data_IF_189687767187
#
_entry.id   IF_189687767187
#
_cell.length_a   1.000
_cell.length_b   1.000
_cell.length_c   1.000
_cell.angle_alpha   90.00
_cell.angle_beta   90.00
_cell.angle_gamma   90.00
#
_symmetry.space_group_name_H-M   'P 1'
#
loop_
_entity.id
_entity.type
_entity.pdbx_description
1 polymer ?
#
# COMPACT_ATOMS: atom_id res chain seq x y z
N UNK A 1 -7.04 -15.23 -0.13
CA UNK A 1 -5.52 -15.01 -0.47
C UNK A 1 -5.17 -15.94 -0.88
N UNK A 2 -4.12 -16.17 -2.04
CA UNK A 2 -3.79 -16.76 -2.75
C UNK A 2 -3.02 -17.85 -1.55
N UNK A 3 -2.86 -19.15 -1.29
CA UNK A 3 -2.09 -20.00 -0.93
C UNK A 3 -0.45 -20.07 -1.13
N UNK A 4 -0.21 -19.90 -2.30
CA UNK A 4 0.87 -20.41 -3.52
C UNK A 4 1.89 -18.93 -3.36
N UNK A 5 1.14 -17.45 -2.94
CA UNK A 5 1.51 -16.28 -2.94
C UNK A 5 3.03 -16.19 -2.06
N UNK A 6 4.19 -15.92 -2.81
CA UNK A 6 5.27 -16.06 -1.68
C UNK A 6 5.98 -14.38 -1.50
N UNK A 7 5.06 -14.03 -1.91
CA UNK A 7 5.37 -12.49 -2.65
C UNK A 7 5.41 -11.88 -0.67
N UNK A 8 4.77 -12.09 0.24
CA UNK A 8 4.61 -11.75 1.36
C UNK A 8 5.95 -11.97 2.47
N UNK A 9 6.50 -13.47 2.01
CA UNK A 9 7.51 -14.05 2.39
C UNK A 9 8.51 -13.78 2.26
N UNK A 10 8.87 -13.04 0.83
CA UNK A 10 9.76 -12.87 0.44
C UNK A 10 10.52 -11.30 0.75
N UNK A 11 9.02 -11.00 1.19
CA UNK A 11 9.38 -9.64 1.17
C UNK A 11 9.73 -9.26 2.81
N UNK A 12 9.12 -10.66 3.39
CA UNK A 12 9.45 -10.47 4.76
C UNK A 12 11.28 -11.00 5.34
N UNK A 13 11.65 -11.74 4.20
CA UNK A 13 13.30 -12.39 4.68
C UNK A 13 14.24 -11.10 4.34
N UNK A 14 13.44 -10.25 3.40
CA UNK A 14 14.68 -9.33 3.01
C UNK A 14 14.58 -7.62 4.11
N UNK A 15 13.10 -7.78 4.38
CA UNK A 15 13.05 -6.23 5.22
C UNK A 15 13.35 -6.50 6.48
N UNK A 16 14.34 -5.04 7.56
CA UNK A 16 14.31 -5.36 8.77
C UNK A 16 13.12 -5.16 9.52
N UNK A 17 11.95 -4.35 8.58
CA UNK A 17 10.91 -4.06 9.16
C UNK A 17 9.66 -4.35 8.23
N UNK A 18 8.53 -5.02 9.07
CA UNK A 18 7.05 -5.16 8.12
C UNK A 18 6.27 -3.67 9.00
N UNK A 19 5.51 -2.66 7.97
CA UNK A 19 5.02 -1.39 8.27
C UNK A 19 3.92 -2.23 9.00
N UNK A 20 2.84 -2.30 7.76
CA UNK A 20 1.85 -3.33 7.13
C UNK A 20 1.89 -4.34 6.38
N UNK A 21 1.04 -5.53 6.52
CA UNK A 21 0.56 -6.09 5.41
C UNK A 21 -1.03 -5.95 5.22
N UNK A 22 -1.93 -6.39 4.41
CA UNK A 22 -2.79 -5.74 4.04
C UNK A 22 -3.38 -4.71 4.39
N UNK A 23 -4.22 -4.01 3.31
CA UNK A 23 -4.89 -2.95 3.73
C UNK A 23 -6.29 -3.29 3.44
N UNK A 24 -7.02 -2.27 4.30
CA UNK A 24 -8.48 -2.30 4.43
C UNK A 24 -9.29 -1.30 3.20
N UNK A 25 -8.52 -1.25 1.87
CA UNK A 25 -8.63 -0.61 0.90
C UNK A 25 -8.93 -1.37 -0.33
N UNK A 26 -9.98 -1.54 -1.37
CA UNK A 26 -10.62 -1.69 -2.60
C UNK A 26 -10.25 -0.56 -3.47
N UNK A 27 -10.19 -1.16 -4.66
CA UNK A 27 -8.72 -2.09 -5.33
C UNK A 27 -7.36 -1.96 -4.09
N UNK A 28 -6.42 -3.41 -3.68
CA UNK A 28 -5.33 -3.44 -3.59
C UNK A 28 -5.08 -3.75 -2.17
N UNK A 29 -6.51 -4.33 -1.72
CA UNK A 29 -6.35 -4.86 -0.44
C UNK A 29 -5.13 -6.01 0.13
N UNK A 30 -4.59 -6.43 -0.90
CA UNK A 30 -3.18 -7.00 -0.37
C UNK A 30 -2.33 -6.52 -0.25
N UNK A 31 -2.06 -5.04 -0.31
CA UNK A 31 -0.84 -4.33 -0.18
C UNK A 31 -0.21 -4.75 1.21
N UNK A 32 1.42 -4.54 0.61
CA UNK A 32 1.75 -4.71 2.03
C UNK A 32 2.93 -3.41 1.86
N UNK A 33 4.00 -2.72 2.95
CA UNK A 33 5.05 -2.12 2.92
C UNK A 33 5.84 -2.69 4.40
N UNK A 34 7.04 -2.86 3.80
CA UNK A 34 8.27 -3.14 4.53
C UNK A 34 9.56 -1.94 4.40
N UNK A 35 10.74 -2.64 5.36
CA UNK A 35 11.52 -1.78 4.82
C UNK A 35 12.83 -2.15 5.09
N UNK A 36 13.94 -2.35 4.23
CA UNK A 36 14.65 -2.91 3.85
C UNK A 36 16.15 -1.86 4.03
N UNK A 37 17.35 -2.26 4.46
CA UNK A 37 18.66 -1.57 4.31
C UNK A 37 19.12 -1.05 2.65
N UNK A 38 19.34 -0.32 2.62
CA UNK A 38 19.92 0.00 0.96
C UNK A 38 21.08 -0.39 0.55
N UNK A 39 21.51 -1.20 -0.37
CA UNK A 39 22.97 -1.88 -0.51
C UNK A 39 23.96 -0.64 -0.58
N UNK A 40 23.63 0.54 -1.01
CA UNK A 40 24.57 1.16 -1.87
C UNK A 40 24.91 2.34 -0.57
N UNK A 41 23.85 3.00 0.25
CA UNK A 41 24.62 3.98 1.33
C UNK A 41 23.55 3.51 3.16
N UNK A 42 23.20 2.45 2.85
CA UNK A 42 22.67 2.03 4.23
C UNK A 42 21.22 2.34 4.76
N UNK A 43 20.87 3.30 3.86
CA UNK A 43 19.23 4.08 4.00
C UNK A 43 18.48 3.37 3.91
N UNK A 44 17.40 3.18 4.40
CA UNK A 44 15.72 2.70 4.63
C UNK A 44 14.86 2.44 3.61
N UNK A 45 14.82 1.67 2.61
CA UNK A 45 14.15 2.20 1.30
C UNK A 45 13.39 1.16 1.41
N UNK A 46 11.67 2.15 1.15
CA UNK A 46 10.57 1.72 0.68
C UNK A 46 10.53 0.03 0.09
N UNK A 47 10.14 -1.26 0.65
CA UNK A 47 9.93 -2.39 -0.19
C UNK A 47 8.14 -2.79 -0.09
N UNK A 48 7.82 -2.34 -1.11
CA UNK A 48 6.12 -2.11 -1.54
C UNK A 48 5.45 -4.04 -2.10
N UNK A 49 4.91 -4.76 -1.47
CA UNK A 49 3.91 -5.72 -2.36
C UNK A 49 2.88 -5.19 -2.57
N UNK A 50 2.70 -4.59 -3.78
CA UNK A 50 1.66 -4.51 -4.81
C UNK A 50 0.77 -5.02 -5.52
N UNK A 51 -0.38 -5.20 -5.35
CA UNK A 51 -1.53 -6.54 -6.20
C UNK A 51 -1.12 -6.26 -7.58
N UNK A 52 -1.53 -6.93 -8.14
CA UNK A 52 -1.40 -7.40 -9.32
C UNK A 52 -2.84 -6.25 -10.18
N UNK A 53 -4.07 -6.16 -9.05
CA UNK A 53 -4.83 -4.82 -9.69
C UNK A 53 -4.51 -3.56 -9.73
N UNK A 54 -3.45 -3.55 -9.03
CA UNK A 54 -2.68 -2.03 -9.34
C UNK A 54 -2.40 -1.66 -10.71
N UNK A 55 -2.00 -2.57 -11.83
CA UNK A 55 -1.20 -2.65 -12.93
C UNK A 55 -2.74 -2.44 -13.76
N UNK A 56 -4.20 -2.58 -13.93
CA UNK A 56 -5.57 -2.28 -14.25
C UNK A 56 -6.09 -1.73 -13.76
N UNK A 57 -6.49 -1.29 -12.47
CA UNK A 57 -7.42 -0.28 -11.79
C UNK A 57 -6.39 1.27 -12.02
N UNK A 58 -7.71 2.22 -12.27
CA UNK A 58 -7.01 3.27 -12.38
C UNK A 58 -6.89 3.91 -10.82
N UNK A 59 -6.98 3.61 -9.64
CA UNK A 59 -6.77 4.30 -8.11
C UNK A 59 -6.47 2.71 -7.88
N UNK A 60 -5.43 2.44 -6.83
CA UNK A 60 -5.83 1.64 -5.73
C UNK A 60 -5.33 2.16 -4.41
N UNK A 61 -5.34 0.86 -3.40
CA UNK A 61 -4.52 1.82 -2.22
C UNK A 61 -3.25 1.86 -1.75
N UNK A 62 -2.53 1.79 -3.54
CA UNK A 62 -1.40 2.44 -3.54
C UNK A 62 -1.29 3.45 -4.04
N UNK A 63 -2.07 4.44 -4.50
CA UNK A 63 -2.51 5.67 -4.52
C UNK A 63 -2.48 6.25 -3.11
N UNK A 64 -3.09 5.57 -2.12
CA UNK A 64 -3.15 6.05 -0.49
C UNK A 64 -1.98 6.58 -0.08
N UNK A 65 -1.13 4.96 -0.80
CA UNK A 65 0.16 4.61 0.35
C UNK A 65 1.71 5.75 -0.46
N UNK A 66 1.33 6.06 -1.07
CA UNK A 66 2.60 6.94 -2.52
C UNK A 66 3.03 8.34 -1.71
N UNK A 67 1.98 8.82 -1.01
CA UNK A 67 2.45 10.02 -0.28
C UNK A 67 3.12 10.17 0.97
N UNK A 68 2.66 8.94 1.45
CA UNK A 68 3.72 8.43 2.71
C UNK A 68 5.15 8.09 2.18
N UNK A 69 5.24 7.17 1.76
CA UNK A 69 6.74 6.44 1.31
C UNK A 69 7.28 8.29 0.48
N UNK A 70 6.87 8.82 -0.48
CA UNK A 70 7.45 10.26 -0.97
C UNK A 70 7.96 11.10 -0.18
N UNK A 71 7.06 10.93 1.32
CA UNK A 71 7.60 11.83 2.54
C UNK A 71 8.33 11.15 3.48
N UNK A 72 8.60 10.09 2.57
CA UNK A 72 9.69 9.37 4.31
C UNK A 72 8.88 9.39 5.42
N UNK A 73 7.47 9.18 5.70
CA UNK A 73 6.39 9.13 6.36
C UNK A 73 6.45 7.44 6.46
N UNK A 74 6.62 6.96 7.72
CA UNK A 74 5.64 5.72 7.73
C UNK A 74 4.40 5.55 8.32
N UNK A 75 3.59 5.16 7.62
CA UNK A 75 1.53 5.53 7.77
C UNK A 75 1.33 4.56 9.05
N UNK A 76 2.13 3.13 8.98
CA UNK A 76 2.23 2.16 10.41
C UNK A 76 0.25 2.03 10.88
N UNK A 77 -0.45 2.03 11.79
CA UNK A 77 -1.24 2.02 12.29
C UNK A 77 -2.25 2.85 11.47
N UNK A 78 -2.07 3.65 10.69
CA UNK A 78 -3.32 5.20 10.07
C UNK A 78 -3.60 3.94 9.16
N UNK A 79 -3.21 2.92 8.86
CA UNK A 79 -3.57 2.35 7.41
C UNK A 79 -4.88 1.77 7.78
N UNK A 80 -5.15 1.01 8.94
CA UNK A 80 -6.25 0.92 9.39
C UNK A 80 -7.46 1.70 9.34
N UNK A 81 -7.24 3.01 8.84
CA UNK A 81 -8.32 3.66 8.78
C UNK A 81 -9.12 3.54 7.72
N UNK A 82 -7.86 3.27 6.44
CA UNK A 82 -8.67 3.24 5.23
C UNK A 82 -9.85 2.59 5.06
N UNK A 83 -10.25 1.64 5.51
CA UNK A 83 -11.59 1.15 5.79
C UNK A 83 -12.87 1.93 5.93
N UNK A 84 -12.98 2.85 6.57
CA UNK A 84 -14.43 4.14 6.25
C UNK A 84 -13.78 5.00 4.81
N UNK A 85 -14.48 4.65 3.97
CA UNK A 85 -14.80 4.91 2.62
C UNK A 85 -14.40 4.19 2.04
N UNK A 86 -12.83 3.25 2.17
CA UNK A 86 -11.93 2.52 1.71
C UNK A 86 -12.09 1.93 0.27
N UNK A 87 -13.69 1.87 -0.37
CA UNK A 87 -13.73 1.04 -1.54
C UNK A 87 -13.75 2.53 -2.68
N UNK A 88 -12.72 2.38 -3.87
CA UNK A 88 -13.17 2.84 -5.11
C UNK A 88 -14.56 2.39 -5.86
N UNK A 89 -15.04 3.07 -5.89
CA UNK A 89 -16.58 3.15 -6.64
C UNK A 89 -16.72 3.13 -8.50
N UNK A 90 -14.87 3.22 -8.90
CA UNK A 90 -14.96 3.39 -10.19
C UNK A 90 -16.15 4.23 -10.87
N UNK A 91 -16.09 5.32 -10.44
CA UNK A 91 -17.04 6.86 -10.75
C UNK A 91 -16.86 7.01 -12.21
N UNK A 92 -17.49 7.04 -13.24
CA UNK A 92 -17.65 7.58 -14.36
C UNK A 92 -16.53 8.79 -14.93
N UNK A 93 -16.65 9.89 -13.69
CA UNK A 93 -15.65 10.80 -14.17
C UNK A 93 -14.78 10.65 -12.40
N UNK A 94 -13.39 10.75 -12.30
CA UNK A 94 -12.49 10.45 -11.42
C UNK A 94 -12.55 11.76 -10.17
N UNK A 95 -12.68 11.40 -9.20
CA UNK A 95 -12.72 12.53 -8.34
C UNK A 95 -11.49 12.48 -7.15
N UNK A 96 -10.95 11.56 -7.13
CA UNK A 96 -9.33 11.51 -6.30
C UNK A 96 -8.43 12.42 -6.60
N UNK A 97 -8.03 13.27 -5.38
CA UNK A 97 -7.93 12.39 -3.97
C UNK A 97 -9.50 13.17 -3.28
N UNK A 98 -10.54 13.78 -4.05
CA UNK A 98 -11.50 14.19 -3.49
C UNK A 98 -13.08 13.75 -3.25
N UNK A 99 -12.73 12.05 -2.59
CA UNK A 99 -13.40 11.33 -2.84
C UNK A 99 -13.17 10.36 -1.45
N UNK A 100 -14.64 10.19 -0.97
CA UNK A 100 -14.44 8.54 -0.30
C UNK A 100 -13.40 7.93 -0.23
N UNK A 101 -13.17 7.45 -1.50
CA UNK A 101 -12.08 6.18 -1.68
C UNK A 101 -10.55 6.57 -0.73
N UNK A 102 -10.41 8.20 -1.02
CA UNK A 102 -8.86 8.95 -0.01
C UNK A 102 -9.38 9.19 1.27
N UNK A 103 -10.41 8.83 1.91
CA UNK A 103 -10.63 9.49 3.32
C UNK A 103 -9.83 8.79 3.99
N UNK A 104 -9.27 9.08 5.20
CA UNK A 104 -8.56 8.80 6.42
C UNK A 104 -7.19 8.50 5.89
N UNK A 105 -6.55 8.22 4.39
CA UNK A 105 -5.19 8.68 4.78
C UNK A 105 -4.56 10.27 4.29
#
# INVERSE_FOLDING_TARGET
MDADDRTPGAIRSVCRKISFQGSPALPGAMLMLGYAKSPIDGEDVAVIGAPACVAFDERTALDKLLPFVFAGIEPGDLVRRWGVGGLCEHCPVCHYPSCSFAAGS
#
